data_IF_751828641315
#
_entry.id   IF_751828641315
#
_cell.length_a   1.000
_cell.length_b   1.000
_cell.length_c   1.000
_cell.angle_alpha   90.00
_cell.angle_beta   90.00
_cell.angle_gamma   90.00
#
_symmetry.space_group_name_H-M   'P 1'
#
loop_
_entity.id
_entity.type
_entity.pdbx_description
1 polymer ?
#
# COMPACT_ATOMS: atom_id res chain seq x y z
N UNK A 1 -11.14 41.55 -12.26
CA UNK A 1 -11.40 40.65 -12.06
C UNK A 1 -9.72 39.14 -12.10
N UNK A 2 -9.40 39.24 -10.63
CA UNK A 2 -8.40 39.02 -9.67
C UNK A 2 -8.42 37.82 -9.90
N UNK A 3 -7.67 36.64 -10.41
CA UNK A 3 -7.60 35.15 -9.59
C UNK A 3 -6.61 35.36 -8.09
N UNK A 4 -7.14 34.96 -7.67
CA UNK A 4 -6.28 34.58 -6.30
C UNK A 4 -5.38 33.81 -6.04
N UNK A 5 -4.11 34.27 -5.31
CA UNK A 5 -2.78 33.73 -5.52
C UNK A 5 -2.51 32.63 -4.70
N UNK A 6 -3.04 31.45 -4.66
CA UNK A 6 -2.47 30.44 -3.39
C UNK A 6 -3.35 29.11 -3.39
N UNK A 7 -2.08 28.42 -5.17
CA UNK A 7 -2.50 26.96 -4.79
C UNK A 7 -1.02 26.74 -5.18
N UNK A 8 0.53 27.21 -4.68
CA UNK A 8 1.55 26.38 -5.26
C UNK A 8 1.40 24.86 -4.24
N UNK A 9 0.94 23.95 -5.37
CA UNK A 9 1.41 22.73 -4.97
C UNK A 9 2.54 22.56 -4.94
N UNK A 10 3.23 21.65 -3.50
CA UNK A 10 4.63 21.80 -4.05
C UNK A 10 4.67 20.56 -4.55
N UNK A 11 5.24 21.01 -5.77
CA UNK A 11 5.95 20.26 -6.98
C UNK A 11 7.10 19.81 -6.28
N UNK A 12 7.24 18.80 -5.69
CA UNK A 12 8.87 18.05 -5.10
C UNK A 12 8.96 17.18 -6.36
N UNK A 13 10.11 18.55 -7.53
CA UNK A 13 10.22 17.97 -8.47
C UNK A 13 11.47 17.23 -8.44
N UNK A 14 11.19 16.01 -8.46
CA UNK A 14 12.25 14.79 -8.01
C UNK A 14 13.65 15.30 -8.85
N UNK A 15 14.73 15.56 -8.26
CA UNK A 15 15.91 15.91 -9.66
C UNK A 15 16.65 14.92 -10.18
N UNK A 16 16.13 15.05 -11.39
CA UNK A 16 16.40 14.46 -12.94
C UNK A 16 17.82 13.30 -12.71
N UNK A 17 18.71 14.13 -11.96
CA UNK A 17 19.96 13.89 -12.05
C UNK A 17 20.10 12.35 -11.23
N UNK A 18 19.03 12.42 -9.70
CA UNK A 18 19.08 11.58 -8.61
C UNK A 18 18.33 10.10 -9.40
N UNK A 19 17.28 10.20 -10.32
CA UNK A 19 16.47 9.32 -11.19
C UNK A 19 17.46 8.75 -11.92
N UNK A 20 18.31 9.50 -12.96
CA UNK A 20 19.32 8.64 -13.38
C UNK A 20 20.38 7.83 -13.12
N UNK A 21 20.67 8.32 -11.82
CA UNK A 21 22.03 7.72 -10.81
C UNK A 21 20.98 6.58 -10.11
N UNK A 22 19.89 6.78 -9.89
CA UNK A 22 19.10 5.66 -9.32
C UNK A 22 18.72 4.24 -10.18
N UNK A 23 18.41 4.35 -11.13
CA UNK A 23 18.13 3.73 -12.20
C UNK A 23 19.26 2.67 -12.88
N UNK A 24 20.17 2.57 -13.20
CA UNK A 24 21.16 1.57 -13.24
C UNK A 24 21.38 0.68 -11.73
N UNK A 25 21.06 1.07 -10.62
CA UNK A 25 21.19 0.20 -9.16
C UNK A 25 19.80 -0.18 -8.99
N UNK A 26 18.74 -0.18 -9.54
CA UNK A 26 17.66 -0.66 -9.51
C UNK A 26 17.14 -2.34 -9.37
N UNK A 27 18.68 -2.46 -10.28
CA UNK A 27 18.77 -4.71 -10.09
C UNK A 27 19.45 -4.58 -8.75
N UNK A 28 20.15 -3.68 -8.25
CA UNK A 28 20.78 -4.70 -7.17
C UNK A 28 19.61 -4.48 -5.78
N UNK A 29 18.85 -3.13 -6.06
CA UNK A 29 17.74 -2.99 -5.14
C UNK A 29 16.77 -4.33 -5.24
N UNK A 30 16.11 -4.70 -6.55
CA UNK A 30 15.58 -5.98 -6.82
C UNK A 30 16.51 -7.40 -6.10
N UNK A 31 17.39 -7.28 -6.24
CA UNK A 31 17.98 -8.62 -5.53
C UNK A 31 18.39 -8.67 -3.98
N UNK A 32 18.32 -7.23 -3.65
CA UNK A 32 17.87 -7.21 -2.17
C UNK A 32 16.23 -7.87 -1.60
N UNK A 33 15.51 -7.95 -2.11
CA UNK A 33 14.26 -8.30 -2.48
C UNK A 33 14.10 -9.98 -2.41
N UNK A 34 14.67 -10.34 -2.97
CA UNK A 34 14.68 -11.58 -3.39
C UNK A 34 16.23 -12.42 -2.43
N UNK A 35 17.28 -11.68 -2.28
CA UNK A 35 17.95 -12.31 -1.13
C UNK A 35 18.73 -11.23 -0.63
N UNK A 36 17.74 -11.06 0.55
CA UNK A 36 18.21 -10.23 1.89
C UNK A 36 19.18 -10.59 2.33
N UNK A 37 20.17 -9.57 3.13
CA UNK A 37 21.21 -9.93 4.12
C UNK A 37 20.74 -10.85 5.22
N UNK A 38 21.10 -11.66 5.42
CA UNK A 38 21.46 -12.73 6.41
C UNK A 38 20.83 -12.52 7.57
N UNK A 39 19.35 -12.78 7.59
CA UNK A 39 19.29 -12.51 8.64
C UNK A 39 18.61 -14.38 9.53
N UNK A 40 18.28 -13.59 11.23
CA UNK A 40 18.38 -14.42 12.05
C UNK A 40 16.99 -14.92 11.77
N UNK A 41 16.73 -16.31 11.44
CA UNK A 41 15.26 -16.52 11.83
C UNK A 41 14.19 -16.47 13.01
N UNK A 42 12.84 -15.74 12.38
CA UNK A 42 12.35 -14.75 13.06
C UNK A 42 11.13 -15.74 13.25
N UNK A 43 11.13 -16.37 15.07
CA UNK A 43 10.05 -17.14 15.32
C UNK A 43 8.99 -16.08 15.98
N UNK A 44 7.65 -16.10 15.10
CA UNK A 44 6.52 -15.73 15.43
C UNK A 44 5.42 -16.52 16.19
N UNK A 45 5.00 -16.25 16.76
CA UNK A 45 3.38 -17.14 17.64
C UNK A 45 2.73 -17.54 15.90
N UNK A 46 3.41 -17.52 15.08
CA UNK A 46 2.32 -18.01 13.21
C UNK A 46 3.27 -18.44 12.72
N UNK A 47 4.55 -19.62 13.53
CA UNK A 47 5.44 -20.20 12.47
C UNK A 47 6.48 -19.26 12.73
N UNK A 48 7.40 -19.90 12.12
CA UNK A 48 8.86 -19.22 11.67
C UNK A 48 9.13 -18.61 9.84
N UNK A 49 9.27 -17.45 9.88
CA UNK A 49 9.75 -16.57 9.06
C UNK A 49 11.17 -16.69 8.73
N UNK A 50 11.37 -17.43 7.43
CA UNK A 50 12.66 -17.60 6.92
C UNK A 50 12.58 -17.08 4.99
N UNK A 51 13.04 -16.04 4.94
CA UNK A 51 13.75 -15.11 5.27
C UNK A 51 12.57 -14.46 6.25
N UNK A 52 13.16 -13.35 7.35
CA UNK A 52 11.87 -12.80 7.68
C UNK A 52 12.02 -11.01 6.82
N UNK A 53 11.00 -10.54 6.63
CA UNK A 53 11.02 -9.15 5.64
C UNK A 53 11.89 -8.13 5.71
N UNK A 54 11.95 -7.63 7.38
CA UNK A 54 13.18 -6.94 7.52
C UNK A 54 13.45 -5.65 6.80
N UNK A 55 14.40 -5.11 7.64
CA UNK A 55 13.96 -3.51 7.28
C UNK A 55 14.70 -2.92 6.00
N UNK A 56 15.55 -4.04 5.58
CA UNK A 56 16.37 -3.97 4.22
C UNK A 56 15.05 -3.86 3.32
N UNK A 57 14.40 -5.24 2.89
CA UNK A 57 13.31 -5.13 2.14
C UNK A 57 12.29 -4.23 1.87
N UNK A 58 12.16 -4.16 3.40
CA UNK A 58 10.97 -3.04 3.64
C UNK A 58 11.32 -1.66 2.91
N UNK A 59 12.44 -0.92 3.06
CA UNK A 59 13.10 0.25 2.75
C UNK A 59 13.27 -0.02 1.12
N UNK A 60 13.26 -1.11 0.36
CA UNK A 60 13.41 -1.39 -0.57
C UNK A 60 12.61 -0.71 -1.56
N UNK A 61 11.07 -1.65 -1.13
CA UNK A 61 9.60 -1.35 -1.26
C UNK A 61 9.16 -0.25 -1.11
N UNK A 62 9.45 0.73 -0.13
CA UNK A 62 9.41 2.46 0.08
C UNK A 62 9.55 2.86 -0.67
N UNK A 63 11.42 2.48 -1.51
CA UNK A 63 12.02 3.37 -2.11
C UNK A 63 11.15 3.51 -3.83
N UNK A 64 10.61 2.00 -3.87
CA UNK A 64 10.26 1.63 -5.37
C UNK A 64 8.82 2.42 -5.12
N UNK A 65 7.81 2.34 -4.11
CA UNK A 65 7.52 3.29 -4.05
C UNK A 65 7.33 4.89 -4.06
N UNK A 66 8.08 5.40 -4.04
CA UNK A 66 8.65 6.54 -4.07
C UNK A 66 9.03 6.79 -5.26
N UNK A 67 9.42 5.87 -6.00
CA UNK A 67 10.08 5.85 -7.49
C UNK A 67 8.68 5.75 -8.49
N UNK A 68 7.78 5.19 -7.92
CA UNK A 68 6.31 4.67 -9.00
C UNK A 68 5.62 6.56 -8.79
N UNK A 69 6.36 6.58 -7.55
CA UNK A 69 5.17 8.45 -7.68
C UNK A 69 5.96 9.46 -8.51
N UNK A 70 7.13 9.52 -8.65
CA UNK A 70 7.84 10.41 -9.58
C UNK A 70 7.51 10.44 -11.28
N UNK A 71 6.86 8.61 -11.25
CA UNK A 71 5.85 8.55 -12.99
C UNK A 71 6.92 9.08 -13.58
N UNK A 72 8.55 8.59 -13.93
CA UNK A 72 9.11 8.46 -14.72
C UNK A 72 9.42 7.64 -15.47
N UNK A 73 9.45 7.65 -16.72
CA UNK A 73 9.31 6.13 -17.73
C UNK A 73 10.34 5.45 -17.91
N UNK A 74 11.46 5.93 -17.92
CA UNK A 74 12.61 5.23 -17.53
C UNK A 74 12.82 4.08 -16.48
N UNK A 75 12.07 4.70 -15.56
CA UNK A 75 12.49 4.27 -13.82
C UNK A 75 11.29 3.06 -14.03
N UNK A 76 10.27 3.51 -14.69
CA UNK A 76 9.03 2.66 -15.09
C UNK A 76 9.07 1.15 -15.63
N UNK A 77 9.84 1.64 -16.78
CA UNK A 77 10.24 0.62 -17.71
C UNK A 77 11.14 -0.27 -17.12
N UNK A 78 12.13 -0.18 -15.99
CA UNK A 78 13.17 -0.88 -15.82
C UNK A 78 13.15 -1.55 -14.69
N UNK A 79 11.73 -1.22 -14.15
CA UNK A 79 10.58 -2.04 -12.66
C UNK A 79 10.04 -2.98 -13.29
N UNK A 80 9.26 -3.06 -14.88
CA UNK A 80 9.02 -3.81 -15.36
C UNK A 80 9.80 -4.69 -15.87
N UNK A 81 11.12 -4.42 -16.11
CA UNK A 81 12.14 -5.20 -17.02
C UNK A 81 12.23 -6.26 -16.08
N UNK A 82 12.65 -5.58 -14.72
CA UNK A 82 13.01 -6.25 -13.22
C UNK A 82 11.90 -7.49 -13.03
N UNK A 83 10.98 -7.03 -13.07
CA UNK A 83 9.86 -7.52 -12.76
C UNK A 83 9.37 -7.20 -11.00
N UNK A 84 9.91 -6.25 -10.54
CA UNK A 84 9.69 -5.53 -9.11
C UNK A 84 8.82 -5.64 -8.44
N UNK A 85 7.27 -5.53 -9.53
CA UNK A 85 6.14 -5.74 -8.69
C UNK A 85 5.66 -6.73 -8.31
N UNK A 86 5.98 -7.74 -9.57
CA UNK A 86 5.52 -8.99 -9.20
C UNK A 86 6.19 -9.31 -7.78
N UNK A 87 7.56 -9.81 -7.68
CA UNK A 87 8.23 -9.99 -6.38
C UNK A 87 7.56 -9.30 -5.02
N UNK A 88 7.43 -7.47 -4.99
CA UNK A 88 6.76 -7.27 -3.97
C UNK A 88 5.28 -7.57 -4.05
N UNK A 89 4.62 -8.23 -5.03
CA UNK A 89 3.24 -8.90 -4.60
C UNK A 89 3.46 -10.84 -4.12
N UNK A 90 4.19 -11.00 -4.54
CA UNK A 90 4.78 -12.32 -3.97
C UNK A 90 5.27 -12.20 -2.55
N UNK A 91 5.78 -11.11 -2.50
CA UNK A 91 6.20 -10.75 -0.50
C UNK A 91 4.58 -10.93 0.44
N UNK A 92 4.14 -10.02 -0.39
CA UNK A 92 2.72 -9.21 0.17
C UNK A 92 1.69 -10.70 0.81
N UNK A 93 1.88 -11.57 -0.09
CA UNK A 93 0.73 -12.82 0.10
C UNK A 93 1.45 -13.96 1.41
N UNK A 94 2.90 -13.77 0.96
CA UNK A 94 3.62 -14.44 1.74
C UNK A 94 3.82 -14.27 3.09
N UNK A 95 3.84 -12.99 2.91
CA UNK A 95 4.45 -12.26 4.71
C UNK A 95 2.75 -11.75 4.99
N UNK A 96 2.29 -12.68 5.74
CA UNK A 96 0.41 -12.84 6.20
C UNK A 96 0.25 -11.82 6.94
N UNK A 97 1.46 -11.40 7.99
CA UNK A 97 0.97 -10.28 9.36
C UNK A 97 2.24 -9.45 9.16
N UNK A 98 2.70 -9.02 8.31
CA UNK A 98 3.31 -7.38 7.65
C UNK A 98 2.81 -6.08 7.34
N UNK A 99 1.96 -5.66 8.30
CA UNK A 99 1.15 -4.85 8.43
C UNK A 99 1.75 -3.54 7.41
N UNK A 100 3.44 -3.34 7.91
CA UNK A 100 4.57 -2.26 7.41
C UNK A 100 4.58 -2.62 5.59
N UNK A 101 4.82 -3.69 5.36
CA UNK A 101 4.77 -4.18 4.07
C UNK A 101 3.44 -4.14 3.06
N UNK A 102 2.13 -4.50 3.79
CA UNK A 102 0.88 -4.37 3.15
C UNK A 102 0.48 -2.79 3.00
N UNK A 103 0.93 -2.11 3.72
CA UNK A 103 0.32 -0.91 3.38
C UNK A 103 1.47 -0.04 2.24
N UNK A 104 2.46 -0.29 2.09
CA UNK A 104 3.75 -0.16 1.04
C UNK A 104 3.16 -0.66 -0.13
N UNK A 105 2.64 -1.96 -0.49
CA UNK A 105 1.61 -2.42 -1.10
C UNK A 105 0.77 -1.44 -1.63
N UNK A 106 -0.35 -0.99 -1.15
CA UNK A 106 -1.47 -0.55 -1.23
C UNK A 106 -1.08 0.46 -1.53
N UNK A 107 -0.07 1.47 -1.35
CA UNK A 107 0.68 2.68 -1.70
C UNK A 107 0.98 2.28 -3.05
N UNK A 108 2.06 1.98 -3.28
CA UNK A 108 2.37 1.30 -4.80
C UNK A 108 1.16 0.87 -6.08
N UNK A 109 0.30 0.32 -5.42
CA UNK A 109 -1.17 0.15 -6.01
C UNK A 109 -1.24 1.16 -6.13
N UNK A 110 -2.08 2.16 -5.46
CA UNK A 110 -2.40 3.09 -5.84
C UNK A 110 -2.14 4.14 -6.63
N UNK A 111 -0.85 4.87 -6.87
CA UNK A 111 0.01 5.46 -7.21
C UNK A 111 -0.26 4.04 -9.36
N UNK A 112 0.08 3.62 -9.17
CA UNK A 112 -0.24 2.74 -10.74
C UNK A 112 -1.42 3.10 -11.47
N UNK A 113 -2.69 3.00 -10.05
CA UNK A 113 -3.80 2.72 -10.88
C UNK A 113 -4.38 4.69 -11.11
N UNK A 114 -3.84 5.29 -10.12
CA UNK A 114 -4.52 6.97 -9.96
C UNK A 114 -3.26 7.85 -10.81
N UNK A 115 -2.13 7.65 -11.34
CA UNK A 115 -1.14 8.25 -11.87
C UNK A 115 -1.57 8.32 -13.64
N UNK A 116 -1.67 9.68 -14.20
CA UNK A 116 -1.58 9.23 -15.75
C UNK A 116 -0.40 8.83 -16.43
N UNK A 117 -0.30 8.44 -17.72
CA UNK A 117 0.84 7.73 -17.95
C UNK A 117 1.99 8.58 -18.56
N UNK A 118 2.81 8.10 -18.01
CA UNK A 118 4.17 8.78 -17.29
C UNK A 118 4.66 9.50 -18.75
N UNK A 119 5.14 11.22 -18.61
CA UNK A 119 5.44 11.69 -19.60
C UNK A 119 7.02 10.80 -20.83
N UNK A 120 6.53 10.79 -22.23
CA UNK A 120 7.85 10.78 -22.87
C UNK A 120 8.11 11.88 -23.25
N UNK A 121 9.82 12.13 -23.68
CA UNK A 121 10.51 13.21 -23.93
C UNK A 121 10.03 13.42 -25.35
N UNK A 122 9.45 12.44 -26.24
CA UNK A 122 9.17 12.33 -27.37
C UNK A 122 8.28 12.24 -28.06
N UNK A 123 7.54 13.30 -28.09
CA UNK A 123 6.51 14.16 -29.35
C UNK A 123 5.63 15.40 -28.96
N UNK A 124 5.83 16.23 -30.21
CA UNK A 124 4.83 17.26 -30.26
C UNK A 124 3.71 17.10 -29.98
N UNK A 125 3.14 18.08 -29.71
CA UNK A 125 1.01 18.47 -29.23
C UNK A 125 0.57 18.43 -30.49
N UNK A 126 0.35 16.58 -30.99
CA UNK A 126 -0.59 16.43 -31.92
C UNK A 126 -1.91 16.63 -31.03
N UNK A 127 -3.12 17.19 -31.05
CA UNK A 127 -4.26 16.96 -30.76
C UNK A 127 -5.29 15.85 -30.93
N UNK A 128 -4.94 14.72 -31.10
CA UNK A 128 -5.08 13.20 -31.63
C UNK A 128 -4.38 12.51 -31.12
N UNK A 129 -3.79 12.33 -29.93
CA UNK A 129 -3.10 11.17 -29.54
C UNK A 129 -4.09 9.86 -28.83
N UNK A 130 -4.57 8.77 -29.21
CA UNK A 130 -5.45 7.93 -28.89
C UNK A 130 -4.59 7.81 -27.16
N UNK A 131 -5.60 7.99 -26.44
CA UNK A 131 -5.29 8.13 -24.83
C UNK A 131 -4.25 7.28 -24.39
N UNK A 132 -3.04 8.01 -24.05
CA UNK A 132 -1.47 6.99 -23.95
C UNK A 132 -1.76 5.95 -22.38
N UNK A 133 -1.39 4.75 -23.06
CA UNK A 133 -1.55 3.47 -21.91
C UNK A 133 -0.78 3.85 -20.86
N UNK A 134 -0.99 3.36 -19.55
CA UNK A 134 -0.05 3.32 -18.64
C UNK A 134 0.74 1.86 -18.36
N UNK A 135 1.71 1.75 -18.74
CA UNK A 135 3.09 0.75 -18.84
C UNK A 135 2.50 -0.33 -17.69
N UNK A 136 2.89 0.55 -16.88
CA UNK A 136 3.09 0.15 -15.18
C UNK A 136 1.20 -0.98 -15.13
N UNK A 137 0.52 -0.31 -15.48
CA UNK A 137 -1.55 -0.61 -15.44
C UNK A 137 -1.20 -2.45 -15.96
N UNK A 138 -1.01 -2.24 -17.19
CA UNK A 138 -0.84 -3.45 -18.55
C UNK A 138 0.04 -4.35 -17.58
N UNK A 139 1.47 -3.83 -17.17
CA UNK A 139 2.62 -4.70 -16.17
C UNK A 139 1.88 -5.40 -14.91
N UNK A 140 0.92 -4.55 -14.29
CA UNK A 140 0.38 -5.38 -12.92
C UNK A 140 -0.84 -6.35 -13.49
N UNK A 141 -1.84 -6.06 -14.28
CA UNK A 141 -2.55 -6.48 -14.47
C UNK A 141 -2.60 -7.98 -15.62
N UNK A 142 -1.57 -7.74 -16.54
CA UNK A 142 -0.91 -9.11 -17.13
C UNK A 142 0.04 -9.67 -16.55
N UNK A 143 1.21 -9.04 -16.04
CA UNK A 143 2.25 -9.92 -16.19
C UNK A 143 2.36 -10.34 -14.63
N UNK A 144 1.75 -9.65 -13.85
CA UNK A 144 1.53 -9.60 -12.36
C UNK A 144 0.54 -10.54 -12.30
N UNK A 145 -0.75 -10.70 -12.56
CA UNK A 145 -2.02 -11.34 -12.97
C UNK A 145 -2.62 -11.09 -11.36
N UNK A 146 -2.41 -10.09 -11.43
CA UNK A 146 -2.97 -8.94 -9.94
C UNK A 146 -4.42 -9.78 -9.41
N UNK A 147 -5.18 -9.03 -10.36
CA UNK A 147 -7.32 -9.61 -10.21
C UNK A 147 -7.25 -11.55 -9.81
N UNK A 148 -6.32 -11.97 -10.89
CA UNK A 148 -5.86 -13.58 -10.34
C UNK A 148 -5.77 -13.90 -8.70
N UNK A 149 -4.49 -13.39 -8.63
CA UNK A 149 -3.98 -13.38 -7.24
C UNK A 149 -5.01 -12.51 -5.82
N UNK A 150 -5.65 -11.66 -6.25
CA UNK A 150 -6.89 -11.06 -5.40
C UNK A 150 -7.77 -12.08 -5.04
N UNK A 151 -8.42 -11.97 -5.75
CA UNK A 151 -9.65 -13.67 -6.22
C UNK A 151 -9.12 -14.55 -5.51
N UNK A 152 -8.30 -15.04 -5.67
CA UNK A 152 -7.54 -16.55 -5.38
C UNK A 152 -6.88 -16.25 -3.79
N UNK A 153 -6.41 -15.47 -3.11
CA UNK A 153 -6.26 -14.81 -2.16
C UNK A 153 -7.37 -14.68 -1.13
N UNK A 154 -8.50 -14.34 -1.97
CA UNK A 154 -9.66 -13.92 -0.96
C UNK A 154 -10.35 -15.63 -0.67
N UNK A 155 -10.36 -16.38 -1.79
CA UNK A 155 -10.67 -17.66 -2.09
C UNK A 155 -10.37 -18.55 -0.76
N UNK A 156 -9.11 -18.69 -1.02
CA UNK A 156 -8.31 -19.05 -0.21
C UNK A 156 -8.51 -18.82 1.36
N UNK A 157 -8.46 -17.34 1.52
CA UNK A 157 -8.43 -17.25 2.94
C UNK A 157 -10.01 -17.79 3.49
N UNK A 158 -10.83 -17.54 2.66
CA UNK A 158 -12.61 -17.88 2.91
C UNK A 158 -12.42 -19.54 3.24
N UNK A 159 -11.80 -20.70 2.74
CA UNK A 159 -11.79 -21.74 2.79
C UNK A 159 -11.16 -22.04 3.91
N UNK A 160 -9.61 -21.47 4.51
CA UNK A 160 -8.98 -21.41 5.44
C UNK A 160 -9.84 -21.57 6.96
N UNK A 161 -10.86 -19.98 6.87
CA UNK A 161 -11.71 -19.76 7.87
C UNK A 161 -13.02 -20.85 7.89
N UNK A 162 -13.43 -21.73 6.96
CA UNK A 162 -14.61 -22.63 7.03
C UNK A 162 -13.59 -23.72 7.63
N UNK A 163 -12.52 -24.28 7.53
CA UNK A 163 -11.50 -24.82 8.15
C UNK A 163 -11.52 -24.68 9.52
N UNK A 164 -12.03 -23.89 10.15
CA UNK A 164 -11.05 -23.24 11.40
C UNK A 164 -10.11 -22.86 11.86
N UNK A 165 -9.76 -22.05 10.43
CA UNK A 165 -8.41 -21.00 10.40
C UNK A 165 -9.02 -19.48 10.67
N UNK A 166 -7.81 -19.06 10.98
CA UNK A 166 -7.91 -17.42 10.94
C UNK A 166 -7.98 -16.93 10.11
N UNK A 167 -8.37 -15.54 10.01
CA UNK A 167 -8.72 -14.54 9.06
C UNK A 167 -7.43 -14.22 8.61
N UNK A 168 -6.75 -14.24 7.78
CA UNK A 168 -4.88 -13.46 7.27
C UNK A 168 -5.01 -11.98 7.37
N UNK A 169 -4.30 -11.50 8.01
CA UNK A 169 -3.85 -10.54 8.51
C UNK A 169 -3.82 -9.41 7.34
N UNK A 170 -3.38 -9.37 6.10
CA UNK A 170 -3.54 -8.84 4.74
C UNK A 170 -5.28 -8.04 4.73
N UNK A 171 -5.64 -8.56 4.87
CA UNK A 171 -6.95 -9.19 4.29
C UNK A 171 -7.85 -7.78 4.28
N UNK A 172 -7.36 -6.58 5.49
CA UNK A 172 -7.78 -5.25 5.12
C UNK A 172 -7.64 -4.47 4.25
N UNK A 173 -6.28 -4.63 3.88
CA UNK A 173 -5.55 -3.83 3.03
C UNK A 173 -5.72 -4.57 1.12
N UNK A 174 -5.93 -6.05 1.30
CA UNK A 174 -6.82 -6.28 0.02
C UNK A 174 -7.82 -5.79 -0.59
N UNK A 175 -9.26 -5.98 0.69
CA UNK A 175 -10.59 -5.25 0.38
C UNK A 175 -10.04 -3.64 0.00
N UNK A 176 -8.77 -2.71 0.73
CA UNK A 176 -8.73 -1.24 -0.04
C UNK A 176 -8.39 -1.53 -1.30
N UNK A 177 -7.92 -2.54 -1.22
CA UNK A 177 -6.88 -2.76 -2.92
C UNK A 177 -8.05 -2.61 -3.97
N UNK A 178 -8.79 -3.88 -3.71
CA UNK A 178 -10.37 -4.38 -4.78
C UNK A 178 -10.95 -3.41 -4.75
N UNK A 179 -11.67 -2.11 -3.82
CA UNK A 179 -12.00 -1.12 -3.87
C UNK A 179 -11.41 -0.04 -4.32
N UNK A 180 -10.16 0.19 -4.35
CA UNK A 180 -9.26 1.26 -5.56
C UNK A 180 -9.12 0.40 -7.09
N UNK A 181 -9.45 -0.48 -7.33
CA UNK A 181 -9.60 -1.25 -8.52
C UNK A 181 -10.47 -0.65 -9.11
N UNK A 182 -11.66 -1.37 -8.77
CA UNK A 182 -13.03 -1.00 -8.50
C UNK A 182 -13.07 0.76 -9.17
N UNK A 183 -12.32 1.38 -8.01
CA UNK A 183 -12.60 2.95 -7.90
C UNK A 183 -12.30 3.25 -9.17
N UNK A 184 -10.88 3.08 -9.33
CA UNK A 184 -9.98 3.43 -10.52
C UNK A 184 -10.67 2.82 -11.80
N UNK A 185 -11.08 1.72 -12.14
CA UNK A 185 -11.80 1.45 -13.20
C UNK A 185 -12.93 2.26 -13.52
N UNK A 186 -13.94 2.72 -12.58
CA UNK A 186 -15.26 3.12 -12.72
C UNK A 186 -14.94 4.81 -12.95
N UNK A 187 -13.62 5.49 -12.46
CA UNK A 187 -13.78 7.26 -12.08
C UNK A 187 -12.05 7.70 -12.51
N UNK A 188 -11.16 6.70 -12.28
CA UNK A 188 -10.21 7.03 -12.63
C UNK A 188 -9.58 7.22 -13.74
N UNK A 189 -8.72 8.08 -13.67
CA UNK A 189 -7.70 9.07 -15.38
C UNK A 189 -7.34 7.38 -16.21
N UNK A 190 -7.28 6.76 -15.44
CA UNK A 190 -7.08 5.24 -16.22
C UNK A 190 -8.12 4.23 -16.45
N UNK A 191 -8.87 4.41 -16.58
CA UNK A 191 -10.41 3.72 -16.62
C UNK A 191 -10.82 2.47 -17.26
N UNK A 192 -10.67 3.76 -18.69
CA UNK A 192 -10.76 2.63 -20.41
C UNK A 192 -9.69 2.09 -20.45
N UNK A 193 -8.72 1.90 -20.02
CA UNK A 193 -7.36 0.31 -19.87
C UNK A 193 -7.68 -0.18 -18.90
N UNK A 194 -8.07 -0.31 -17.85
CA UNK A 194 -8.27 -1.14 -16.86
C UNK A 194 -9.51 -1.65 -17.33
N UNK A 195 -10.79 -1.17 -17.72
CA UNK A 195 -11.73 -2.23 -18.04
C UNK A 195 -11.64 -2.71 -19.07
N UNK A 196 -10.72 -2.24 -20.57
CA UNK A 196 -9.67 -3.13 -21.58
C UNK A 196 -9.34 -4.50 -21.12
N UNK A 197 -8.56 -4.36 -19.64
CA UNK A 197 -7.27 -4.90 -19.55
C UNK A 197 -8.19 -6.31 -18.36
N UNK A 198 -9.09 -5.51 -17.97
CA UNK A 198 -10.36 -6.74 -17.33
C UNK A 198 -11.01 -7.44 -18.25
N UNK A 199 -11.65 -6.79 -19.33
CA UNK A 199 -12.48 -7.47 -20.46
C UNK A 199 -11.15 -8.62 -21.37
N UNK A 200 -10.51 -8.28 -21.59
CA UNK A 200 -9.14 -9.45 -22.06
C UNK A 200 -8.79 -10.56 -21.09
N UNK A 201 -9.25 -10.38 -19.81
CA UNK A 201 -8.90 -11.78 -19.19
C UNK A 201 -10.11 -12.51 -19.58
N UNK A 202 -8.93 -14.40 -19.43
CA UNK A 202 -9.62 -15.13 -19.47
C UNK A 202 -11.21 -15.31 -18.77
N UNK A 203 -12.31 -15.82 -19.87
CA UNK A 203 -13.56 -15.71 -19.61
C UNK A 203 -14.01 -16.25 -18.12
N UNK A 204 -13.33 -16.99 -17.19
CA UNK A 204 -13.47 -17.54 -16.17
C UNK A 204 -13.04 -16.73 -14.98
N UNK A 205 -11.46 -16.01 -15.27
CA UNK A 205 -11.00 -14.99 -14.73
C UNK A 205 -11.90 -13.82 -14.37
N UNK A 206 -12.39 -13.26 -15.19
CA UNK A 206 -13.32 -12.08 -15.40
C UNK A 206 -14.70 -12.38 -14.38
N UNK A 207 -15.37 -13.24 -15.05
CA UNK A 207 -16.59 -14.29 -14.01
C UNK A 207 -16.13 -14.27 -12.72
N UNK A 208 -15.40 -14.77 -11.92
CA UNK A 208 -14.64 -14.59 -10.51
C UNK A 208 -14.39 -13.60 -10.31
N UNK A 209 -14.06 -12.28 -10.93
CA UNK A 209 -13.86 -11.35 -10.63
C UNK A 209 -14.97 -10.39 -10.45
N UNK A 210 -16.23 -10.50 -11.67
CA UNK A 210 -17.29 -9.76 -11.29
C UNK A 210 -18.38 -10.24 -10.03
N UNK A 211 -17.68 -12.08 -9.71
CA UNK A 211 -18.66 -12.32 -8.83
C UNK A 211 -18.14 -11.98 -7.15
N UNK A 212 -17.22 -12.02 -7.37
CA UNK A 212 -16.16 -11.31 -6.08
C UNK A 212 -16.31 -9.86 -5.68
N UNK A 213 -16.56 -8.66 -6.79
CA UNK A 213 -16.75 -7.79 -6.57
C UNK A 213 -18.15 -7.20 -6.10
N UNK A 214 -18.93 -7.75 -6.61
CA UNK A 214 -20.68 -8.07 -6.58
C UNK A 214 -21.36 -8.50 -5.36
N UNK A 215 -20.37 -9.36 -4.91
CA UNK A 215 -20.92 -10.48 -4.09
C UNK A 215 -20.21 -10.28 -2.14
N UNK A 216 -18.86 -10.88 -2.59
CA UNK A 216 -18.25 -11.02 -1.16
C UNK A 216 -17.33 -9.17 -0.96
N UNK A 217 -16.89 -8.38 -1.83
CA UNK A 217 -16.35 -7.34 -1.49
C UNK A 217 -17.21 -6.52 -1.40
N UNK A 218 -18.96 -6.44 -1.84
CA UNK A 218 -20.00 -5.89 -1.66
C UNK A 218 -20.60 -5.65 -0.65
N UNK A 219 -20.47 -7.19 0.21
CA UNK A 219 -21.12 -7.50 1.28
C UNK A 219 -20.35 -6.92 2.65
N UNK A 220 -18.89 -7.14 1.85
CA UNK A 220 -17.58 -6.72 3.30
C UNK A 220 -17.41 -4.79 3.14
N UNK A 221 -17.83 -4.76 2.18
CA UNK A 221 -17.98 -3.22 2.27
C UNK A 221 -19.38 -2.34 2.88
N UNK A 222 -20.36 -3.07 3.10
CA UNK A 222 -21.64 -3.12 3.77
C UNK A 222 -21.74 -3.00 5.53
N UNK A 223 -21.06 -3.94 5.65
CA UNK A 223 -20.08 -4.49 7.23
C UNK A 223 -19.53 -3.45 7.85
N UNK A 224 -18.28 -3.01 6.60
CA UNK A 224 -17.46 -1.94 7.20
C UNK A 224 -17.88 -0.74 6.95
N UNK A 225 -19.14 -0.15 6.32
CA UNK A 225 -19.79 1.11 6.56
C UNK A 225 -21.02 0.96 7.55
N UNK A 226 -21.35 0.29 8.48
CA UNK A 226 -22.18 0.36 9.24
C UNK A 226 -21.41 0.98 10.50
N UNK A 227 -22.36 1.98 10.98
CA UNK A 227 -21.47 2.82 11.89
C UNK A 227 -21.57 2.31 13.73
N UNK A 228 -20.46 2.55 14.08
CA UNK A 228 -20.79 2.19 15.30
C UNK A 228 -21.41 2.98 16.21
N UNK A 229 -21.54 4.07 16.03
CA UNK A 229 -22.75 5.17 15.93
C UNK A 229 -24.15 4.30 16.35
N UNK A 230 -24.39 3.44 16.93
CA UNK A 230 -25.20 2.87 17.27
C UNK A 230 -25.29 2.27 18.61
N UNK A 231 -24.33 3.17 19.76
CA UNK A 231 -24.72 3.47 21.26
C UNK A 231 -26.09 3.82 21.24
N UNK A 232 -26.56 3.01 22.03
CA UNK A 232 -27.77 2.93 22.62
C UNK A 232 -27.89 4.20 23.76
N UNK A 233 -29.03 5.08 23.31
CA UNK A 233 -29.24 6.06 24.13
C UNK A 233 -28.97 6.06 25.52
N UNK A 234 -27.58 5.86 26.38
CA UNK A 234 -27.75 6.12 27.92
C UNK A 234 -29.14 7.04 28.50
N UNK A 235 -30.25 6.36 28.23
CA UNK A 235 -30.96 6.89 29.50
C UNK A 235 -30.25 7.43 30.29
N UNK A 236 -30.36 8.50 30.64
CA UNK A 236 -29.78 9.47 31.81
C UNK A 236 -31.05 9.35 32.59
N UNK A 237 -31.05 8.59 33.70
CA UNK A 237 -31.74 7.98 34.45
C UNK A 237 -31.80 9.11 35.44
N UNK A 238 -32.71 10.19 35.25
CA UNK A 238 -32.40 10.89 36.20
C UNK A 238 -32.68 10.54 37.57
N UNK A 239 -32.34 11.02 38.51
CA UNK A 239 -32.85 11.25 39.80
C UNK A 239 -32.49 10.34 41.00
N UNK A 240 -31.14 10.19 41.66
CA UNK A 240 -31.50 10.04 42.69
C UNK A 240 -30.02 11.20 43.74
N UNK A 241 -30.49 12.10 44.38
CA UNK A 241 -29.16 12.92 45.04
C UNK A 241 -28.63 12.42 46.36
N UNK A 242 -27.46 11.46 46.08
CA UNK A 242 -26.33 11.23 47.26
C UNK A 242 -25.09 12.19 47.21
N UNK A 243 -25.55 12.97 48.03
CA UNK A 243 -24.46 13.79 48.79
C UNK A 243 -22.70 13.20 49.19
N UNK A 244 -22.56 13.20 48.26
CA UNK A 244 -21.15 12.40 48.41
C UNK A 244 -19.93 13.41 49.28
N UNK A 245 -19.59 13.84 50.25
CA UNK A 245 -18.88 14.68 50.95
C UNK A 245 -17.14 13.83 50.88
N UNK A 246 -16.36 14.55 50.04
CA UNK A 246 -15.50 15.07 50.12
C UNK A 246 -14.09 13.61 50.78
N UNK A 247 -13.88 13.15 49.94
CA UNK A 247 -12.51 12.27 49.83
C UNK A 247 -11.52 12.53 48.29
N UNK A 248 -10.61 13.39 49.29
CA UNK A 248 -9.64 14.33 48.43
C UNK A 248 -8.88 13.29 47.66
N UNK A 249 -9.13 13.60 46.29
CA UNK A 249 -8.03 12.62 45.41
C UNK A 249 -7.05 13.45 44.78
N UNK A 250 -5.73 13.10 45.19
CA UNK A 250 -4.41 14.18 45.12
C UNK A 250 -4.59 14.43 43.30
N UNK A 251 -4.16 15.73 43.29
CA UNK A 251 -4.23 16.34 42.12
C UNK A 251 -2.60 16.21 42.05
N UNK A 252 -1.97 14.54 40.87
CA UNK A 252 -0.63 14.54 40.63
C UNK A 252 -0.29 13.59 39.68
N UNK A 253 -0.18 13.86 37.97
CA UNK A 253 0.37 13.66 37.36
C UNK A 253 -0.12 14.39 36.17
N UNK A 254 0.17 15.75 36.08
CA UNK A 254 0.19 15.84 34.81
C UNK A 254 1.27 15.99 33.98
N UNK A 255 0.82 15.57 32.69
CA UNK A 255 2.48 15.90 31.58
C UNK A 255 3.15 14.69 31.45
N UNK A 256 2.91 13.71 30.76
CA UNK A 256 4.00 12.64 30.44
C UNK A 256 4.16 13.48 28.81
N UNK A 257 5.60 14.76 28.84
CA UNK A 257 5.78 15.05 27.95
C UNK A 257 7.00 14.09 26.75
N UNK A 258 6.25 14.29 25.95
CA UNK A 258 7.26 13.49 24.93
C UNK A 258 8.06 14.48 24.62
N UNK A 259 9.15 14.16 25.28
CA UNK A 259 10.74 15.36 25.09
C UNK A 259 11.71 14.05 24.20
N UNK A 260 11.71 14.38 23.20
CA UNK A 260 13.11 14.49 21.97
C UNK A 260 14.43 14.80 22.85
N UNK A 261 15.16 14.05 23.84
CA UNK A 261 16.32 14.65 23.64
C UNK A 261 17.28 13.90 23.13
N UNK A 262 17.58 13.92 21.76
CA UNK A 262 18.95 13.26 20.87
C UNK A 262 20.41 14.42 21.47
N UNK A 263 21.27 14.12 22.13
CA UNK A 263 22.26 14.05 22.53
C UNK A 263 23.25 13.17 22.93
N UNK A 264 24.31 13.12 22.29
CA UNK A 264 25.46 12.54 22.70
C UNK A 264 25.15 10.72 22.60
N UNK A 265 26.26 10.36 21.45
CA UNK A 265 26.66 9.20 21.95
C UNK A 265 28.54 9.47 20.96
N UNK A 266 29.55 10.13 22.34
CA UNK A 266 30.66 10.65 22.47
C UNK A 266 31.70 9.85 21.23
N UNK A 267 32.15 10.06 19.87
CA UNK A 267 33.43 9.90 19.78
C UNK A 267 34.38 8.84 20.71
N UNK A 268 34.55 7.94 20.79
CA UNK A 268 36.15 7.25 21.03
C UNK A 268 36.89 6.79 20.13
N UNK A 269 37.35 6.86 19.12
CA UNK A 269 38.72 6.38 18.21
C UNK A 269 40.21 6.56 19.49
N UNK A 270 39.88 5.18 20.28
CA UNK A 270 41.67 5.02 20.63
C UNK A 270 42.80 4.53 19.66
N UNK A 271 43.00 5.38 19.04
CA UNK A 271 44.50 4.94 18.65
C UNK A 271 45.46 6.51 19.21
N UNK A 272 46.69 5.36 20.08
CA UNK A 272 47.65 4.96 19.68
C UNK A 272 49.08 4.25 20.90
N UNK A 273 49.39 3.47 20.16
CA UNK A 273 51.07 2.91 20.24
C UNK A 273 51.05 2.22 21.85
#
# INVERSE_FOLDING_TARGET
MDCPPGMSHPSFSVNHSILEAVRPRLKDFHQLLLEPPKANLMKTTWGVLDPPVGNTRLNVVRLVASLLQSNTHSINTELINLNTLGIILDMYFKYIWNNFLHIQVEICTAMILAMPPAPTEIQPDTEQDPARESILIKHLFQKCQFIQRIVEAWSSNEKDQAEGGRRRGYMGHLTRIANSIVHNCDKGPNGPQIQQLISELPAEDRDKWEAFISGQLSDTNKRNTVDLVNTHHIHSSSDDEVDFKDSGFHQDSSLQQFGFNDEEFADQDDVVE
#
